data_IF_265045937857
#
_entry.id   IF_265045937857
#
_cell.length_a   1.000
_cell.length_b   1.000
_cell.length_c   1.000
_cell.angle_alpha   90.00
_cell.angle_beta   90.00
_cell.angle_gamma   90.00
#
_symmetry.space_group_name_H-M   'P 1'
#
loop_
_entity.id
_entity.type
_entity.pdbx_description
1 polymer ?
#
# COMPACT_ATOMS: atom_id res chain seq x y z
N UNK A 1 -31.23 8.54 -4.96
CA UNK A 1 -29.85 7.84 -4.96
C UNK A 1 -29.57 7.72 -3.32
N UNK A 2 -29.82 6.69 -2.77
CA UNK A 2 -29.53 6.97 -0.90
C UNK A 2 -27.81 7.11 -0.77
N UNK A 3 -27.75 7.82 0.56
CA UNK A 3 -26.48 7.77 1.28
C UNK A 3 -25.78 7.05 1.14
N UNK A 4 -25.65 5.39 1.14
CA UNK A 4 -25.46 4.29 1.04
C UNK A 4 -24.87 4.37 0.03
N UNK A 5 -25.48 4.21 -1.63
CA UNK A 5 -25.05 4.53 -2.91
C UNK A 5 -24.16 5.48 -3.36
N UNK A 6 -24.03 7.03 -2.43
CA UNK A 6 -22.99 7.72 -2.68
C UNK A 6 -21.72 7.23 -1.89
N UNK A 7 -21.69 6.40 -0.85
CA UNK A 7 -20.78 6.14 0.10
C UNK A 7 -20.07 4.45 -0.90
N UNK A 8 -20.58 3.73 -1.54
CA UNK A 8 -20.09 2.84 -2.50
C UNK A 8 -19.46 3.39 -3.17
N UNK A 9 -20.14 4.08 -3.99
CA UNK A 9 -18.92 4.92 -5.20
C UNK A 9 -17.70 5.44 -4.75
N UNK A 10 -17.86 6.33 -3.71
CA UNK A 10 -16.64 7.00 -3.01
C UNK A 10 -15.32 5.39 -2.51
N UNK A 11 -16.56 4.55 -2.09
CA UNK A 11 -15.37 3.41 -1.74
C UNK A 11 -14.68 2.70 -2.72
N UNK A 12 -15.36 2.63 -4.40
CA UNK A 12 -15.08 2.22 -5.01
C UNK A 12 -13.96 2.70 -5.89
N UNK A 13 -13.74 4.19 -6.04
CA UNK A 13 -12.99 5.18 -5.99
C UNK A 13 -11.83 5.40 -5.49
N UNK A 14 -12.09 5.49 -4.01
CA UNK A 14 -10.50 5.33 -3.14
C UNK A 14 -9.92 4.02 -3.09
N UNK A 15 -10.70 2.76 -3.09
CA UNK A 15 -10.20 1.45 -3.64
C UNK A 15 -9.33 0.90 -4.37
N UNK A 16 -9.83 1.74 -6.09
CA UNK A 16 -9.10 1.41 -7.51
C UNK A 16 -8.19 2.20 -7.48
N UNK A 17 -7.63 3.58 -6.16
CA UNK A 17 -6.91 4.08 -5.80
C UNK A 17 -5.59 3.62 -4.84
N UNK A 18 -6.28 2.83 -4.61
CA UNK A 18 -5.42 2.30 -3.15
C UNK A 18 -4.33 0.94 -3.49
N UNK A 19 -3.40 1.57 -2.96
CA UNK A 19 -2.13 0.97 -3.38
C UNK A 19 -2.15 -0.56 -3.14
N UNK A 20 -1.47 -1.58 -2.92
CA UNK A 20 -1.46 -3.34 -2.54
C UNK A 20 -0.92 -3.28 -1.19
N UNK A 21 -0.16 -2.68 -0.72
CA UNK A 21 1.00 -2.56 0.21
C UNK A 21 2.04 -3.88 0.57
N UNK A 22 2.10 -3.99 -0.57
CA UNK A 22 2.93 -5.29 -0.57
C UNK A 22 4.93 -5.05 0.17
N UNK A 23 5.36 -5.87 0.72
CA UNK A 23 6.68 -5.94 1.13
C UNK A 23 7.23 -4.78 0.72
N UNK A 24 8.05 -3.33 1.29
CA UNK A 24 8.85 -2.59 0.35
C UNK A 24 10.24 -3.11 -0.60
N UNK A 25 10.45 -4.38 -0.19
CA UNK A 25 11.71 -5.17 -1.09
C UNK A 25 11.46 -6.36 -1.73
N UNK A 26 10.28 -6.40 -2.03
CA UNK A 26 9.41 -7.71 -2.33
C UNK A 26 9.93 -8.22 -3.63
N UNK A 27 10.26 -7.25 -4.37
CA UNK A 27 10.56 -7.41 -5.98
C UNK A 27 12.04 -7.68 -5.64
N UNK A 28 13.25 -7.65 -4.70
CA UNK A 28 14.33 -7.68 -4.64
C UNK A 28 14.55 -9.16 -4.29
N UNK A 29 13.92 -9.87 -3.32
CA UNK A 29 14.47 -11.00 -2.54
C UNK A 29 13.21 -12.08 -3.12
N UNK A 30 13.01 -13.02 -3.31
CA UNK A 30 12.09 -14.20 -3.63
C UNK A 30 11.50 -14.57 -1.89
N UNK A 31 12.25 -14.98 -1.09
CA UNK A 31 11.97 -14.83 0.32
C UNK A 31 11.20 -13.41 1.13
N UNK A 32 10.67 -12.41 0.20
CA UNK A 32 9.84 -11.66 0.31
C UNK A 32 8.91 -11.63 -0.51
N UNK A 33 8.20 -11.90 -1.12
CA UNK A 33 7.48 -12.00 -2.37
C UNK A 33 6.19 -12.51 -1.32
N UNK A 34 6.28 -13.53 -0.94
CA UNK A 34 4.78 -14.05 0.36
C UNK A 34 4.69 -13.02 1.39
N UNK A 35 5.74 -12.32 1.68
CA UNK A 35 5.42 -11.59 2.78
C UNK A 35 4.43 -10.29 2.52
N UNK A 36 3.64 -10.07 2.81
CA UNK A 36 2.54 -8.65 3.39
C UNK A 36 3.23 -7.12 3.84
N UNK A 37 2.46 -6.56 4.09
CA UNK A 37 3.17 -5.17 4.68
C UNK A 37 3.82 -5.55 5.73
N UNK A 38 5.10 -5.03 6.32
CA UNK A 38 5.55 -4.52 6.85
C UNK A 38 6.34 -2.89 7.30
N UNK A 39 6.23 -2.86 8.61
CA UNK A 39 6.86 -0.99 8.76
C UNK A 39 8.18 -1.26 8.90
N UNK A 40 8.94 -0.42 7.65
CA UNK A 40 10.40 -0.32 7.40
C UNK A 40 10.87 0.50 8.76
N UNK A 41 11.66 -0.36 9.63
CA UNK A 41 12.50 0.29 10.73
C UNK A 41 13.78 0.62 10.23
N UNK A 42 14.37 0.25 9.32
CA UNK A 42 15.77 0.61 9.25
C UNK A 42 16.24 2.16 8.83
N UNK A 43 17.19 2.55 9.26
CA UNK A 43 17.34 3.70 9.48
C UNK A 43 17.84 4.65 8.49
N UNK A 44 18.11 4.14 7.47
CA UNK A 44 18.41 4.95 6.29
C UNK A 44 17.36 4.35 5.02
N UNK A 45 16.47 3.85 5.60
CA UNK A 45 15.28 2.90 4.24
C UNK A 45 14.61 4.39 3.90
N UNK A 46 14.57 4.54 2.77
CA UNK A 46 14.36 5.03 1.64
C UNK A 46 11.95 5.37 1.79
N UNK A 47 11.76 4.41 2.22
CA UNK A 47 10.32 3.68 1.82
C UNK A 47 10.37 4.86 4.00
N UNK A 48 10.92 4.40 4.78
CA UNK A 48 10.43 5.09 5.68
C UNK A 48 10.47 6.67 6.18
N UNK A 49 11.44 7.33 5.29
CA UNK A 49 11.77 8.21 5.30
C UNK A 49 11.02 8.90 3.62
N UNK A 50 9.92 8.34 3.47
CA UNK A 50 8.56 8.81 2.15
C UNK A 50 9.40 9.27 1.65
N UNK A 51 10.26 9.10 0.63
CA UNK A 51 11.13 9.75 -0.32
C UNK A 51 9.70 9.04 -1.20
N UNK A 52 9.23 10.04 -2.14
CA UNK A 52 8.56 9.64 -3.42
C UNK A 52 9.24 8.78 -4.20
N UNK A 53 8.82 7.55 -4.89
CA UNK A 53 8.97 6.60 -5.94
C UNK A 53 8.65 7.01 -6.86
#
# INVERSE_FOLDING_TARGET
MGEIDRLLRVRRRQKARKPEFRHPYAHTKIKLRDKGWRRPKGLHSKWRKRYGG
#
